data_IF_686421305669
#
_entry.id   IF_686421305669
#
_cell.length_a   1.000
_cell.length_b   1.000
_cell.length_c   1.000
_cell.angle_alpha   90.00
_cell.angle_beta   90.00
_cell.angle_gamma   90.00
#
_symmetry.space_group_name_H-M   'P 1'
#
loop_
_entity.id
_entity.type
_entity.pdbx_description
1 polymer ?
#
# COMPACT_ATOMS: atom_id res chain seq x y z
N UNK A 1 -31.00 34.22 -4.81
CA UNK A 1 -31.12 33.40 -4.16
C UNK A 1 -29.52 32.52 -3.61
N UNK A 2 -28.98 33.36 -2.04
CA UNK A 2 -27.69 32.64 -1.83
C UNK A 2 -27.94 31.30 -1.11
N UNK A 3 -26.81 30.44 -2.75
CA UNK A 3 -27.27 28.72 -2.11
C UNK A 3 -25.92 28.80 -0.25
N UNK A 4 -26.54 28.78 0.33
CA UNK A 4 -25.89 28.61 1.92
C UNK A 4 -25.00 27.29 1.69
N UNK A 5 -23.28 27.58 0.93
CA UNK A 5 -22.41 26.15 1.09
C UNK A 5 -22.24 25.65 2.10
N UNK A 6 -22.80 24.42 2.60
CA UNK A 6 -22.50 23.46 3.73
C UNK A 6 -21.22 23.68 3.57
N UNK A 7 -20.67 23.79 5.00
CA UNK A 7 -18.66 23.68 5.11
C UNK A 7 -18.45 22.13 4.52
N UNK A 8 -17.48 22.21 3.51
CA UNK A 8 -16.89 21.03 3.29
C UNK A 8 -16.44 20.34 4.10
N UNK A 9 -17.26 19.11 4.83
CA UNK A 9 -16.35 18.09 5.58
C UNK A 9 -15.21 17.75 5.75
N UNK A 10 -14.05 18.36 5.98
CA UNK A 10 -12.61 17.77 5.75
C UNK A 10 -12.17 16.36 4.93
N UNK A 11 -11.85 16.67 4.53
CA UNK A 11 -10.84 14.44 3.40
C UNK A 11 -9.92 14.34 4.74
N UNK A 12 -10.42 12.97 4.82
CA UNK A 12 -9.51 12.09 5.99
C UNK A 12 -8.24 12.08 5.15
N UNK A 13 -7.50 12.34 5.85
CA UNK A 13 -5.69 12.81 5.01
C UNK A 13 -5.16 11.86 5.64
N UNK A 14 -4.60 10.82 3.74
CA UNK A 14 -3.71 9.16 4.10
C UNK A 14 -2.27 9.72 3.16
N UNK A 15 -0.96 9.07 4.27
CA UNK A 15 -0.20 9.06 3.99
C UNK A 15 0.18 7.61 3.45
N UNK A 16 0.57 7.36 2.47
CA UNK A 16 1.23 5.52 2.21
C UNK A 16 2.92 5.92 1.45
N UNK A 17 3.53 5.04 2.19
CA UNK A 17 5.05 4.87 1.64
C UNK A 17 5.17 3.56 0.77
N UNK A 18 5.59 3.45 -0.02
CA UNK A 18 5.93 2.54 -0.88
C UNK A 18 7.84 1.92 -0.47
N UNK A 19 8.46 1.17 -0.26
CA UNK A 19 9.57 0.73 -0.68
C UNK A 19 10.36 1.47 -1.55
N UNK A 20 9.91 0.65 -2.93
CA UNK A 20 10.49 1.19 -4.34
C UNK A 20 9.23 1.63 -4.98
N UNK A 21 9.94 1.67 -6.76
CA UNK A 21 8.76 1.87 -7.70
C UNK A 21 8.07 0.89 -8.32
N UNK A 22 8.28 -0.49 -7.38
CA UNK A 22 6.79 -1.67 -7.26
C UNK A 22 5.68 -1.07 -6.54
N UNK A 23 6.38 -0.84 -5.72
CA UNK A 23 5.35 -0.21 -4.51
C UNK A 23 4.06 0.94 -5.00
N UNK A 24 5.13 1.68 -5.64
CA UNK A 24 4.53 3.39 -6.08
C UNK A 24 3.48 3.00 -6.79
N UNK A 25 3.76 2.51 -8.25
CA UNK A 25 3.01 1.22 -9.40
C UNK A 25 1.80 1.22 -8.65
N UNK A 26 1.77 0.22 -7.98
CA UNK A 26 0.54 -0.38 -7.09
C UNK A 26 -0.43 0.24 -6.52
N UNK A 27 0.34 0.95 -5.47
CA UNK A 27 -0.30 1.98 -4.87
C UNK A 27 -0.94 2.41 -5.78
N UNK A 28 -0.69 3.62 -6.61
CA UNK A 28 -1.43 4.14 -7.56
C UNK A 28 -2.88 3.70 -8.03
N UNK A 29 -2.06 2.39 -8.77
CA UNK A 29 -3.34 1.85 -9.12
C UNK A 29 -4.33 1.35 -8.35
N UNK A 30 -4.12 1.33 -7.50
CA UNK A 30 -5.50 0.91 -5.83
C UNK A 30 -6.16 2.24 -5.72
N UNK A 31 -5.31 3.01 -5.60
CA UNK A 31 -5.85 4.35 -5.23
C UNK A 31 -6.72 4.81 -6.71
N UNK A 32 -5.92 4.53 -7.80
CA UNK A 32 -7.33 4.94 -8.89
C UNK A 32 -8.82 4.26 -8.80
N UNK A 33 -8.52 2.73 -8.56
CA UNK A 33 -9.83 2.10 -8.31
C UNK A 33 -10.45 2.52 -6.93
N UNK A 34 -10.25 2.96 -5.76
CA UNK A 34 -10.69 3.37 -4.55
C UNK A 34 -11.17 4.82 -4.62
N UNK A 35 -10.24 5.62 -4.80
CA UNK A 35 -10.27 6.98 -4.51
C UNK A 35 -10.84 8.01 -5.54
N UNK A 36 -12.49 7.97 -5.25
CA UNK A 36 -13.22 8.75 -6.25
C UNK A 36 -13.04 10.60 -5.84
N UNK A 37 -13.27 11.57 -7.12
CA UNK A 37 -13.39 12.45 -6.57
C UNK A 37 -14.37 12.90 -5.48
N UNK A 38 -14.42 13.67 -4.14
CA UNK A 38 -15.14 13.90 -3.93
C UNK A 38 -15.51 12.91 -2.66
N UNK A 39 -14.62 11.32 -2.70
CA UNK A 39 -15.35 10.18 -1.57
C UNK A 39 -14.93 11.29 -0.21
N UNK A 40 -14.25 12.24 -0.28
CA UNK A 40 -14.05 12.67 1.47
C UNK A 40 -12.48 11.79 1.76
N UNK A 41 -11.64 11.62 0.96
CA UNK A 41 -10.75 10.55 1.51
C UNK A 41 -9.42 11.48 0.50
N UNK A 42 -8.06 11.79 0.74
CA UNK A 42 -7.34 13.14 0.14
C UNK A 42 -5.63 11.36 0.48
N UNK A 43 -5.60 10.92 -0.71
CA UNK A 43 -4.71 10.18 -0.32
C UNK A 43 -2.95 10.57 -1.13
N UNK A 44 -2.05 10.30 -0.15
CA UNK A 44 -0.88 11.10 -1.03
C UNK A 44 0.52 9.38 -0.57
N UNK A 45 0.59 9.50 -2.08
CA UNK A 45 2.01 8.35 -1.96
C UNK A 45 3.09 9.05 -2.04
N UNK A 46 4.03 7.88 -1.54
CA UNK A 46 5.50 8.50 -1.77
C UNK A 46 6.20 7.44 -1.97
N UNK A 47 7.49 7.16 -1.91
CA UNK A 47 8.54 5.95 -2.82
C UNK A 47 9.47 6.56 -1.44
N UNK A 48 10.05 5.30 -1.11
CA UNK A 48 11.41 5.57 0.16
C UNK A 48 12.22 5.32 -0.81
N UNK A 49 12.37 5.24 -2.06
CA UNK A 49 13.72 4.57 -3.01
C UNK A 49 14.66 3.88 -2.15
N UNK A 50 13.74 2.70 -1.51
CA UNK A 50 14.23 1.16 -0.95
C UNK A 50 15.07 1.18 -0.32
N UNK A 51 16.58 0.75 0.10
CA UNK A 51 16.85 -0.09 1.49
C UNK A 51 16.36 -0.02 2.56
N UNK A 52 15.23 -1.18 2.02
CA UNK A 52 14.75 -2.32 3.37
C UNK A 52 13.71 -1.51 4.03
N UNK A 53 12.57 -2.27 4.92
CA UNK A 53 11.51 -2.02 5.63
C UNK A 53 12.20 -0.56 7.06
N UNK A 54 13.21 -0.67 7.62
CA UNK A 54 13.36 0.04 7.98
C UNK A 54 13.67 1.64 8.15
N UNK A 55 14.41 1.76 6.44
CA UNK A 55 14.56 2.90 6.61
C UNK A 55 13.11 3.61 5.72
N UNK A 56 12.10 2.60 4.99
CA UNK A 56 11.13 2.72 4.69
C UNK A 56 9.85 3.60 6.13
N UNK A 57 10.12 2.28 7.05
CA UNK A 57 9.55 3.14 8.34
C UNK A 57 9.80 4.63 8.53
N UNK A 58 11.36 4.88 8.90
CA UNK A 58 12.10 5.93 9.22
C UNK A 58 11.57 7.22 7.96
N UNK A 59 11.51 6.82 6.94
CA UNK A 59 10.98 7.84 5.85
C UNK A 59 9.49 8.17 6.06
N UNK A 60 8.42 7.09 6.32
CA UNK A 60 6.75 7.61 6.56
C UNK A 60 6.76 8.41 8.13
N UNK A 61 7.94 8.25 8.84
CA UNK A 61 7.43 8.92 9.92
C UNK A 61 8.38 10.45 9.73
N UNK A 62 9.39 10.56 9.26
CA UNK A 62 9.84 12.17 8.78
C UNK A 62 8.79 12.74 7.68
N UNK A 63 8.29 11.98 6.59
CA UNK A 63 6.64 12.79 6.15
C UNK A 63 5.76 13.25 7.19
N UNK A 64 5.52 12.15 8.50
CA UNK A 64 3.83 12.60 9.18
C UNK A 64 4.80 13.78 10.17
N UNK A 65 6.07 14.10 10.30
CA UNK A 65 6.18 14.91 11.07
C UNK A 65 6.13 16.57 10.17
N UNK A 66 6.37 16.41 8.74
CA UNK A 66 6.21 17.30 8.06
C UNK A 66 4.87 17.58 7.80
N UNK A 67 4.10 16.91 7.69
CA UNK A 67 2.47 16.98 7.58
C UNK A 67 1.78 16.66 8.07
N UNK A 68 0.44 17.27 8.45
CA UNK A 68 -0.58 16.13 9.34
C UNK A 68 -1.42 15.35 8.68
N UNK A 69 -1.19 13.69 8.84
CA UNK A 69 -1.80 13.00 7.96
C UNK A 69 -3.06 12.18 9.27
N UNK A 70 -4.20 12.02 9.01
CA UNK A 70 -5.34 11.14 9.68
C UNK A 70 -4.41 9.83 9.59
N UNK A 71 -3.94 9.20 8.89
CA UNK A 71 -3.33 7.94 8.77
C UNK A 71 -2.09 8.04 8.28
N UNK A 72 -1.03 7.00 8.84
CA UNK A 72 0.07 6.75 8.02
C UNK A 72 0.30 5.60 7.80
N UNK A 73 0.18 4.74 6.64
CA UNK A 73 0.91 3.53 6.24
C UNK A 73 1.90 3.99 5.36
N UNK A 74 2.51 2.06 5.92
CA UNK A 74 3.92 1.92 4.91
C UNK A 74 3.61 0.20 4.21
N UNK A 75 3.80 0.21 3.16
CA UNK A 75 3.97 -1.32 2.33
C UNK A 75 5.50 -1.21 2.57
N UNK A 76 5.88 -2.69 2.76
CA UNK A 76 7.84 -3.02 2.81
C UNK A 76 7.69 -4.33 2.48
N UNK A 77 8.68 -4.80 1.94
CA UNK A 77 9.30 -6.44 1.97
C UNK A 77 9.40 -6.86 3.37
N UNK A 78 9.47 -8.01 3.50
CA UNK A 78 10.30 -8.27 5.15
C UNK A 78 10.90 -8.83 4.90
N UNK A 79 12.01 -9.35 3.36
CA UNK A 79 13.32 -9.60 3.55
C UNK A 79 14.08 -9.53 3.70
N UNK A 80 14.33 -8.04 3.79
CA UNK A 80 15.18 -7.12 4.00
C UNK A 80 15.12 -5.91 5.51
N UNK A 81 15.29 -5.78 6.91
CA UNK A 81 15.51 -4.83 7.33
C UNK A 81 14.72 -4.63 7.92
N UNK A 82 13.58 -6.02 8.27
CA UNK A 82 12.33 -5.99 9.12
C UNK A 82 12.97 -6.27 10.37
N UNK A 83 13.32 -5.59 11.52
CA UNK A 83 13.79 -5.90 12.16
C UNK A 83 12.38 -5.49 13.77
N UNK A 84 12.49 -5.99 14.95
CA UNK A 84 12.39 -5.31 16.19
C UNK A 84 12.55 -3.85 16.25
N UNK A 85 13.71 -3.38 15.87
CA UNK A 85 13.90 -1.83 15.89
C UNK A 85 13.15 -1.28 15.04
N UNK A 86 13.01 -1.51 13.48
CA UNK A 86 12.07 -1.30 12.88
C UNK A 86 10.02 -1.76 13.08
N UNK A 87 9.85 -2.39 13.46
CA UNK A 87 8.80 -2.69 14.10
C UNK A 87 8.38 -1.42 15.49
N UNK A 88 9.36 -1.24 16.50
CA UNK A 88 9.27 -1.06 17.82
C UNK A 88 9.07 0.70 16.73
N UNK A 89 9.85 1.10 15.97
CA UNK A 89 9.76 2.73 15.78
C UNK A 89 8.93 2.85 14.96
N UNK A 90 7.79 1.83 14.57
CA UNK A 90 6.75 1.80 13.10
C UNK A 90 5.21 2.13 14.24
N UNK A 91 5.56 1.44 15.38
CA UNK A 91 4.54 1.05 16.58
C UNK A 91 4.85 2.69 17.32
N UNK A 92 5.86 3.27 17.74
CA UNK A 92 6.23 4.74 18.51
C UNK A 92 5.93 5.83 17.37
N UNK A 93 6.08 6.04 16.41
CA UNK A 93 5.40 6.63 15.15
C UNK A 93 3.88 6.50 14.64
N UNK A 94 3.10 5.33 14.96
CA UNK A 94 1.75 4.89 15.06
C UNK A 94 1.85 4.84 13.42
N UNK A 95 2.28 4.03 12.84
CA UNK A 95 2.58 3.94 11.24
C UNK A 95 1.83 2.43 11.03
N UNK A 96 1.03 2.15 10.34
CA UNK A 96 0.63 1.01 9.99
C UNK A 96 1.01 0.01 8.74
N UNK A 97 2.10 -0.21 9.39
CA UNK A 97 2.62 -1.31 8.54
C UNK A 97 2.02 -2.60 8.11
N UNK A 98 2.18 -2.44 6.74
CA UNK A 98 1.74 -3.70 5.88
C UNK A 98 2.50 -4.64 5.27
N UNK A 99 3.04 -5.39 5.83
CA UNK A 99 4.24 -6.08 5.68
C UNK A 99 4.17 -7.23 4.40
N UNK A 100 4.50 -7.11 2.99
CA UNK A 100 4.99 -8.20 2.03
C UNK A 100 5.93 -9.34 1.97
N UNK A 101 5.40 -10.55 2.70
CA UNK A 101 5.87 -11.66 3.07
C UNK A 101 6.04 -12.71 1.79
N UNK A 102 7.40 -13.01 1.17
CA UNK A 102 8.56 -12.52 1.88
C UNK A 102 8.74 -10.57 0.75
N UNK A 103 7.66 -10.50 -0.65
CA UNK A 103 8.56 -9.55 -0.84
C UNK A 103 6.91 -9.14 -1.57
N UNK A 104 6.41 -7.75 -2.74
CA UNK A 104 5.10 -7.28 -2.84
C UNK A 104 5.05 -8.17 -3.89
N UNK A 105 6.06 -8.90 -5.14
CA UNK A 105 5.78 -10.31 -5.76
C UNK A 105 5.22 -11.01 -5.09
N UNK A 106 5.62 -11.85 -4.07
CA UNK A 106 5.09 -12.66 -3.50
C UNK A 106 3.39 -12.65 -3.37
N UNK A 107 2.79 -11.16 -3.19
CA UNK A 107 1.53 -10.74 -2.80
C UNK A 107 0.63 -11.07 -3.88
N UNK A 108 1.54 -10.47 -5.06
CA UNK A 108 0.98 -10.09 -6.49
C UNK A 108 0.58 -11.12 -7.10
N UNK A 109 1.31 -12.93 -6.81
CA UNK A 109 1.57 -13.68 -7.43
C UNK A 109 0.66 -14.79 -6.75
N UNK A 110 0.12 -14.55 -5.28
CA UNK A 110 -0.82 -15.25 -4.22
C UNK A 110 -2.15 -14.37 -5.01
N UNK A 111 -2.03 -13.49 -5.39
CA UNK A 111 -3.50 -12.90 -5.60
C UNK A 111 -3.93 -13.19 -6.61
N UNK A 112 -2.95 -13.89 -7.76
CA UNK A 112 -3.41 -14.43 -9.00
C UNK A 112 -3.20 -15.78 -9.02
N UNK A 113 -3.43 -16.64 -7.71
CA UNK A 113 -3.65 -17.58 -7.58
C UNK A 113 -2.27 -18.71 -7.81
N UNK A 114 -1.16 -17.73 -8.05
CA UNK A 114 0.27 -18.48 -8.18
C UNK A 114 0.97 -19.02 -7.15
N UNK A 115 1.36 -19.98 -7.32
CA UNK A 115 1.60 -20.88 -5.96
C UNK A 115 3.68 -20.19 -5.41
N UNK A 116 3.77 -19.69 -4.54
CA UNK A 116 4.83 -18.95 -4.05
C UNK A 116 5.63 -19.97 -2.44
N UNK A 117 5.51 -21.03 -2.32
CA UNK A 117 5.99 -21.51 -1.35
C UNK A 117 7.31 -21.96 -1.96
N UNK A 118 8.28 -22.23 -0.51
CA UNK A 118 9.58 -22.71 -0.86
C UNK A 118 10.18 -22.20 -2.11
N UNK A 119 9.75 -20.73 -2.73
CA UNK A 119 10.70 -19.65 -3.15
C UNK A 119 11.41 -18.81 -2.54
N UNK A 120 12.63 -18.65 -2.99
CA UNK A 120 13.10 -17.15 -2.61
C UNK A 120 12.67 -15.80 -2.74
N UNK A 121 12.92 -14.29 -2.46
CA UNK A 121 12.66 -13.62 -3.14
C UNK A 121 12.90 -13.25 -4.30
N UNK A 122 14.41 -13.65 -4.87
CA UNK A 122 14.23 -13.82 -6.48
C UNK A 122 14.35 -14.42 -7.26
N UNK A 123 13.28 -16.18 -6.86
CA UNK A 123 12.81 -16.53 -7.49
C UNK A 123 11.40 -16.17 -7.64
N UNK A 124 10.46 -15.90 -6.58
CA UNK A 124 9.51 -14.61 -6.94
C UNK A 124 9.11 -13.71 -8.07
N UNK A 125 10.57 -13.11 -7.71
CA UNK A 125 10.58 -11.97 -8.63
C UNK A 125 10.64 -12.39 -10.11
N UNK A 126 11.48 -13.12 -10.56
CA UNK A 126 12.01 -14.01 -11.49
C UNK A 126 10.41 -14.81 -12.08
N UNK A 127 9.99 -15.69 -10.75
CA UNK A 127 8.16 -16.10 -11.54
C UNK A 127 7.00 -14.97 -11.87
N UNK A 128 7.29 -13.73 -11.18
CA UNK A 128 6.40 -12.79 -11.42
C UNK A 128 6.84 -12.15 -12.84
N UNK A 129 7.97 -11.81 -13.28
CA UNK A 129 8.38 -11.67 -14.32
C UNK A 129 7.94 -12.60 -15.80
N UNK A 130 8.26 -13.63 -15.21
CA UNK A 130 7.59 -14.75 -16.63
C UNK A 130 6.34 -14.60 -16.40
N UNK A 131 6.01 -14.31 -15.60
CA UNK A 131 4.10 -14.37 -15.44
C UNK A 131 3.46 -13.29 -16.05
N UNK A 132 3.95 -12.47 -15.93
CA UNK A 132 3.71 -10.99 -16.89
C UNK A 132 4.74 -10.52 -17.68
N UNK A 133 5.66 -10.78 -18.00
CA UNK A 133 6.13 -10.46 -19.17
C UNK A 133 7.00 -8.94 -18.66
N UNK A 134 6.84 -8.26 -17.70
CA UNK A 134 7.68 -7.24 -17.14
C UNK A 134 7.84 -7.40 -16.20
N UNK A 135 8.54 -6.24 -15.17
CA UNK A 135 8.52 -6.59 -13.35
C UNK A 135 7.67 -5.66 -13.30
N UNK A 136 7.41 -5.60 -11.41
CA UNK A 136 6.49 -5.30 -10.69
C UNK A 136 6.20 -3.75 -10.89
N UNK A 137 7.35 -3.10 -10.89
CA UNK A 137 7.33 -1.65 -11.60
C UNK A 137 7.31 -1.05 -12.51
N UNK A 138 7.41 -1.67 -13.32
CA UNK A 138 6.47 -1.46 -15.07
C UNK A 138 5.40 -1.94 -15.74
N UNK A 139 4.64 -2.64 -14.64
CA UNK A 139 3.38 -3.08 -14.54
C UNK A 139 2.12 -2.12 -14.67
N UNK A 140 1.51 -2.49 -15.69
CA UNK A 140 -0.07 -1.65 -16.07
C UNK A 140 -1.15 -2.78 -16.00
N UNK A 141 -1.53 -2.38 -14.15
CA UNK A 141 -2.37 -3.39 -13.14
C UNK A 141 -3.86 -3.26 -14.10
N UNK A 142 -4.07 -2.42 -14.78
CA UNK A 142 -5.60 -2.17 -15.41
C UNK A 142 -6.07 -3.56 -16.27
N UNK A 143 -4.91 -3.90 -16.48
CA UNK A 143 -4.97 -5.41 -17.87
C UNK A 143 -5.26 -6.78 -16.66
N UNK A 144 -4.67 -6.45 -15.75
CA UNK A 144 -4.52 -8.05 -14.78
C UNK A 144 -5.42 -7.52 -13.33
N UNK A 145 -5.97 -6.17 -12.86
CA UNK A 145 -6.48 -6.49 -12.04
C UNK A 145 -7.62 -5.86 -12.17
N UNK A 146 -9.12 -6.37 -11.44
CA UNK A 146 -9.97 -5.32 -11.55
C UNK A 146 -10.58 -5.00 -10.49
N UNK A 147 -11.15 -3.96 -9.94
CA UNK A 147 -11.83 -3.51 -8.42
C UNK A 147 -13.09 -5.22 -8.19
N UNK A 148 -13.09 -6.11 -8.49
CA UNK A 148 -14.09 -7.42 -8.31
C UNK A 148 -12.76 -8.12 -7.78
N UNK A 149 -12.08 -8.47 -8.59
CA UNK A 149 -10.99 -9.66 -8.41
C UNK A 149 -10.12 -8.74 -6.61
N UNK A 150 -9.76 -7.75 -6.68
CA UNK A 150 -9.19 -7.18 -5.80
C UNK A 150 -9.81 -7.82 -4.55
N UNK A 151 -11.27 -7.28 -4.56
CA UNK A 151 -11.91 -6.97 -3.45
C UNK A 151 -12.36 -8.47 -2.71
N UNK A 152 -12.60 -10.05 -3.95
CA UNK A 152 -12.66 -10.99 -3.50
C UNK A 152 -11.03 -11.60 -2.92
N UNK A 153 -10.15 -10.92 -3.18
CA UNK A 153 -8.60 -11.25 -3.19
C UNK A 153 -8.23 -10.73 -1.33
N UNK A 154 -9.22 -9.80 -0.99
CA UNK A 154 -9.10 -9.05 0.01
C UNK A 154 -9.36 -9.97 1.40
N UNK A 155 -9.97 -10.58 1.17
CA UNK A 155 -10.53 -11.74 2.29
C UNK A 155 -9.70 -12.87 2.89
N UNK A 156 -8.72 -13.11 1.27
CA UNK A 156 -7.75 -13.80 1.33
C UNK A 156 -6.25 -14.03 2.39
N UNK A 157 -5.92 -12.25 1.35
CA UNK A 157 -4.82 -11.90 1.96
C UNK A 157 -4.94 -10.62 2.60
N UNK A 158 -4.36 -10.74 4.04
CA UNK A 158 -4.86 -9.80 4.75
C UNK A 158 -4.19 -8.60 4.97
N UNK A 159 -3.04 -8.24 3.67
CA UNK A 159 -2.38 -6.91 3.92
C UNK A 159 -2.97 -6.31 2.57
N UNK A 160 -3.49 -6.81 1.10
CA UNK A 160 -4.57 -6.49 0.46
C UNK A 160 -5.71 -5.55 1.27
N UNK A 161 -6.20 -6.68 2.02
CA UNK A 161 -7.62 -5.98 2.62
C UNK A 161 -7.48 -4.64 3.39
N UNK A 162 -6.25 -4.71 4.49
CA UNK A 162 -5.75 -3.84 5.08
C UNK A 162 -5.68 -2.75 4.45
N UNK A 163 -4.69 -3.03 3.36
CA UNK A 163 -4.31 -1.49 2.49
C UNK A 163 -5.46 -1.05 1.86
N UNK A 164 -6.48 -1.67 1.51
CA UNK A 164 -8.12 -1.13 0.80
C UNK A 164 -8.59 -0.13 1.83
N UNK A 165 -8.30 -0.68 2.82
CA UNK A 165 -9.34 -0.04 3.85
C UNK A 165 -8.54 0.89 4.42
N UNK A 166 -7.07 1.41 3.51
CA UNK A 166 -6.59 2.80 3.55
C UNK A 166 -6.89 3.68 2.86
N UNK A 167 -7.74 3.36 1.55
CA UNK A 167 -7.99 3.83 0.59
C UNK A 167 -9.64 4.32 1.05
N UNK A 168 -10.41 3.97 1.68
CA UNK A 168 -11.63 4.14 1.62
C UNK A 168 -11.85 4.79 2.90
N UNK A 169 -13.34 5.54 3.23
CA UNK A 169 -13.27 6.05 4.37
C UNK A 169 -14.33 5.39 4.69
N UNK A 170 -13.79 4.69 5.93
CA UNK A 170 -14.51 4.08 6.92
C UNK A 170 -15.21 5.27 8.08
N UNK A 171 -16.46 5.41 8.07
CA UNK A 171 -17.23 6.31 8.71
C UNK A 171 -17.21 5.55 10.06
N UNK A 172 -16.49 5.44 10.82
CA UNK A 172 -16.67 4.97 12.15
C UNK A 172 -17.94 6.40 12.98
N UNK A 173 -18.57 5.18 13.14
CA UNK A 173 -20.01 5.92 13.95
C UNK A 173 -18.99 6.25 15.34
N UNK A 174 -19.10 7.38 15.35
CA UNK A 174 -18.91 7.76 17.11
C UNK A 174 -19.90 7.27 18.00
#
# INVERSE_FOLDING_TARGET
MNRRRLPRVAARTVLIVGEGDAEEVFLRYLKGLYVERGSGVAVTIKNARGKGAGHVVDYARRQAMNAQYDVVAALLDTDTGWTDAARKMAKQASIQVLPCDPCLEALLLAVKDEAIDGKTTDQLKRAFERRFGCSASEMDWTRHLDIALVDRKAGEHPVLGQLIQTFIRVDVAR
#
